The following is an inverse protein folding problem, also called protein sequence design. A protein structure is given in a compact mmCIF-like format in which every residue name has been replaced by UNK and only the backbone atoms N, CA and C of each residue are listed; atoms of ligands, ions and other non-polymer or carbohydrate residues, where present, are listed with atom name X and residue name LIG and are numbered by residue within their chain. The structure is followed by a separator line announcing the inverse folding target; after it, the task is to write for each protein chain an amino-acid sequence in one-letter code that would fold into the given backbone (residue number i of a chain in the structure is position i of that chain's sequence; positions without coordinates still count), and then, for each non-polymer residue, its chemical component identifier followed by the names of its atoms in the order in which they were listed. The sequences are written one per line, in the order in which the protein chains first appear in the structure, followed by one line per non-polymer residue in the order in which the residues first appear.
data_IF_778384935740
#
_entry.id   IF_778384935740
#
_cell.length_a   1.000
_cell.length_b   1.000
_cell.length_c   1.000
_cell.angle_alpha   90.00
_cell.angle_beta   90.00
_cell.angle_gamma   90.00
#
_symmetry.space_group_name_H-M   'P 1'
#
loop_
_entity.id
_entity.type
_entity.pdbx_description
1 polymer ?
#
# COMPACT_ATOMS: atom_id res chain seq x y z
N UNK A 1 4.85 -0.64 -19.93
CA UNK A 1 3.65 -1.30 -19.00
C UNK A 1 4.08 -2.54 -18.59
N UNK A 2 3.68 -3.59 -19.83
CA UNK A 2 3.89 -4.95 -19.53
C UNK A 2 5.36 -5.16 -18.94
N UNK A 3 6.34 -4.68 -19.39
CA UNK A 3 7.53 -5.42 -18.29
C UNK A 3 7.75 -4.73 -17.64
N UNK A 4 6.72 -3.42 -17.01
CA UNK A 4 7.30 -3.06 -15.50
C UNK A 4 6.36 -4.19 -14.61
N UNK A 5 5.42 -4.74 -14.91
CA UNK A 5 4.97 -5.66 -14.18
C UNK A 5 5.79 -6.92 -14.26
N UNK A 6 6.51 -7.35 -15.09
CA UNK A 6 7.42 -8.25 -15.03
C UNK A 6 8.60 -7.96 -14.04
N UNK A 7 9.11 -7.29 -14.32
CA UNK A 7 10.68 -6.42 -13.50
C UNK A 7 10.22 -6.19 -12.27
N UNK A 8 8.72 -5.92 -11.70
CA UNK A 8 8.54 -5.64 -10.23
C UNK A 8 7.40 -6.36 -9.77
N UNK A 9 7.21 -7.66 -10.73
CA UNK A 9 6.67 -9.40 -10.16
C UNK A 9 5.28 -8.71 -9.59
N UNK A 10 4.23 -7.55 -10.08
CA UNK A 10 3.30 -7.46 -9.76
C UNK A 10 1.63 -8.88 -10.19
N UNK A 11 2.33 -9.56 -10.72
CA UNK A 11 1.52 -10.66 -11.28
C UNK A 11 1.50 -11.53 -9.71
N UNK A 12 2.26 -11.53 -9.10
CA UNK A 12 2.14 -12.18 -7.66
C UNK A 12 2.30 -11.87 -6.82
N UNK A 13 2.10 -10.19 -6.16
CA UNK A 13 2.42 -9.45 -5.42
C UNK A 13 1.04 -9.77 -4.17
N UNK A 14 0.30 -10.42 -4.51
CA UNK A 14 -1.12 -10.73 -3.92
C UNK A 14 -0.52 -12.30 -3.22
N UNK A 15 -0.38 -13.06 -3.68
CA UNK A 15 0.13 -13.74 -2.93
C UNK A 15 1.49 -14.18 -2.31
N UNK A 16 2.36 -12.59 -2.59
CA UNK A 16 3.86 -13.18 -1.99
C UNK A 16 3.33 -12.76 -0.23
N UNK A 17 3.64 -13.93 0.69
CA UNK A 17 3.50 -13.38 2.47
C UNK A 17 4.35 -12.61 2.45
N UNK A 18 5.92 -12.41 2.00
CA UNK A 18 6.81 -11.61 2.64
C UNK A 18 5.96 -9.80 2.23
N UNK A 19 5.39 -9.95 1.08
CA UNK A 19 4.63 -8.34 0.98
C UNK A 19 3.29 -8.46 1.98
N UNK A 20 2.52 -9.15 1.74
CA UNK A 20 1.23 -9.45 2.59
C UNK A 20 1.94 -8.96 4.03
N UNK A 21 2.57 -9.57 4.59
CA UNK A 21 2.87 -9.15 6.50
C UNK A 21 3.60 -8.17 6.40
N UNK A 22 4.19 -7.44 5.38
CA UNK A 22 4.76 -5.94 5.33
C UNK A 22 3.31 -4.54 5.11
N UNK A 23 3.10 -5.04 4.22
CA UNK A 23 1.41 -4.39 4.01
C UNK A 23 0.58 -4.19 5.52
N UNK A 24 0.25 -5.54 6.07
CA UNK A 24 -0.43 -5.87 7.32
C UNK A 24 0.59 -4.65 8.37
N UNK A 25 1.31 -4.98 8.48
CA UNK A 25 1.99 -4.28 9.51
C UNK A 25 2.14 -2.29 9.10
N UNK A 26 2.41 -2.00 7.64
CA UNK A 26 2.04 -0.66 7.08
C UNK A 26 0.73 0.06 7.48
N UNK A 27 -0.23 -0.62 7.18
CA UNK A 27 -1.29 -0.16 7.42
C UNK A 27 -2.15 0.02 8.64
N UNK A 28 -1.07 -0.67 9.56
CA UNK A 28 -1.18 -0.11 11.63
C UNK A 28 -1.18 1.38 11.74
N UNK A 29 0.10 1.66 10.42
CA UNK A 29 1.18 3.14 10.83
C UNK A 29 0.35 3.39 9.50
N UNK A 30 0.04 3.34 8.80
CA UNK A 30 -0.69 4.67 7.50
C UNK A 30 -2.26 4.61 7.85
N UNK A 31 -3.04 5.54 8.48
CA UNK A 31 -4.43 5.11 8.35
C UNK A 31 -5.16 5.67 6.99
N UNK A 32 -4.87 4.39 6.32
CA UNK A 32 -5.94 4.47 4.76
C UNK A 32 -6.41 3.23 4.66
N UNK A 33 -7.77 3.44 3.91
CA UNK A 33 -8.67 2.74 3.66
C UNK A 33 -9.68 3.10 2.58
N UNK A 34 -10.49 1.85 1.89
CA UNK A 34 -11.07 1.89 0.91
C UNK A 34 -12.54 1.92 1.72
N UNK A 35 -13.39 2.94 1.41
CA UNK A 35 -14.58 2.79 2.23
C UNK A 35 -15.71 3.41 1.53
N UNK A 36 -16.55 2.27 0.86
CA UNK A 36 -17.75 2.58 -0.18
C UNK A 36 -17.60 3.02 -1.44
N UNK A 37 -18.57 4.27 -2.16
CA UNK A 37 -18.16 4.78 -3.24
C UNK A 37 -18.24 5.84 -3.53
N UNK A 38 -18.05 6.68 -4.48
CA UNK A 38 -18.54 7.67 -4.64
C UNK A 38 -20.48 7.73 -5.39
N UNK A 39 -20.57 9.17 -5.93
CA UNK A 39 -22.04 9.06 -6.83
C UNK A 39 -21.74 8.85 -7.71
N UNK A 40 -20.59 8.45 -8.30
CA UNK A 40 -20.32 7.81 -10.17
C UNK A 40 -19.85 6.47 -9.53
N UNK A 41 -20.09 5.69 -8.72
CA UNK A 41 -19.87 4.58 -8.29
C UNK A 41 -18.41 3.92 -8.37
N UNK A 42 -17.80 5.10 -8.34
CA UNK A 42 -15.91 4.36 -7.98
C UNK A 42 -15.36 4.52 -6.48
N UNK A 43 -14.20 3.05 -6.35
CA UNK A 43 -14.33 2.79 -5.02
C UNK A 43 -13.57 3.54 -4.29
N UNK A 44 -13.78 4.72 -3.27
CA UNK A 44 -13.39 5.47 -2.29
C UNK A 44 -11.94 5.21 -1.86
N UNK A 45 -11.28 5.40 -2.01
CA UNK A 45 -9.57 5.54 -1.44
C UNK A 45 -9.83 6.77 0.06
N UNK A 46 -9.07 6.60 1.00
CA UNK A 46 -9.16 7.73 1.67
C UNK A 46 -7.82 7.24 2.58
N UNK A 47 -7.43 8.10 2.72
CA UNK A 47 -6.02 8.26 3.40
C UNK A 47 -5.99 9.82 4.05
N UNK A 48 -5.29 9.59 5.50
CA UNK A 48 -5.75 10.50 6.35
C UNK A 48 -3.84 10.78 7.28
N UNK A 49 -3.15 11.97 5.56
CA UNK A 49 -2.09 11.86 6.10
C UNK A 49 -1.66 12.48 7.53
N UNK A 50 -2.62 13.84 7.75
CA UNK A 50 -2.28 14.65 9.20
C UNK A 50 -2.21 13.86 10.36
N UNK A 51 -2.23 12.13 10.21
CA UNK A 51 -2.35 11.50 11.55
C UNK A 51 -1.23 10.69 11.56
N UNK A 52 -0.38 10.39 10.24
CA UNK A 52 0.41 9.35 9.78
C UNK A 52 1.87 9.96 11.12
N UNK A 53 2.69 8.39 11.55
CA UNK A 53 3.75 9.10 11.85
C UNK A 53 4.51 8.95 11.57
N UNK A 54 5.37 9.88 10.63
CA UNK A 54 6.37 9.45 9.47
C UNK A 54 7.48 9.37 10.24
N UNK A 55 7.90 9.86 11.05
CA UNK A 55 9.18 9.10 11.53
C UNK A 55 9.26 7.73 11.76
N UNK A 56 8.02 7.30 12.55
CA UNK A 56 8.18 5.66 12.21
C UNK A 56 8.12 4.86 11.24
N UNK A 57 7.21 5.46 10.11
CA UNK A 57 7.05 4.89 8.97
C UNK A 57 8.54 4.88 8.63
N UNK A 58 9.34 5.77 8.61
CA UNK A 58 10.89 5.99 7.84
C UNK A 58 11.79 5.03 8.52
N UNK A 59 11.53 4.65 9.72
CA UNK A 59 12.41 3.85 10.39
C UNK A 59 12.07 2.57 10.15
N UNK A 60 10.34 2.07 10.08
CA UNK A 60 10.16 0.94 9.97
C UNK A 60 10.51 0.01 8.36
N UNK A 61 10.63 1.30 7.67
CA UNK A 61 10.04 0.96 6.11
C UNK A 61 11.13 1.47 5.29
N UNK A 62 12.00 0.62 4.21
CA UNK A 62 12.37 1.34 2.92
C UNK A 62 11.23 1.57 1.95
N UNK A 63 11.94 2.86 1.45
CA UNK A 63 10.95 3.09 0.40
C UNK A 63 10.70 2.07 -0.73
N UNK A 64 11.69 0.64 -1.09
CA UNK A 64 10.79 -0.46 -1.82
C UNK A 64 9.34 -0.66 -0.93
N UNK A 65 9.67 -1.30 0.36
CA UNK A 65 8.27 -1.76 0.41
C UNK A 65 7.50 -0.85 0.86
N UNK A 66 7.53 0.66 0.58
CA UNK A 66 6.47 1.37 0.99
C UNK A 66 5.55 1.18 -0.55
N UNK A 67 6.29 1.55 -1.44
CA UNK A 67 6.51 1.33 -3.19
C UNK A 67 5.54 0.08 -3.09
N UNK A 68 6.60 -1.32 -2.31
CA UNK A 68 5.58 -2.30 -2.59
C UNK A 68 3.93 -2.48 -2.19
N UNK A 69 3.99 -1.85 -1.02
CA UNK A 69 2.92 -1.36 -0.13
C UNK A 69 1.41 -0.76 -0.87
N UNK A 70 1.93 0.35 -2.08
CA UNK A 70 1.23 1.36 -2.82
C UNK A 70 1.23 0.16 -3.58
N UNK A 71 1.70 -0.30 -4.27
CA UNK A 71 1.06 -1.42 -5.82
C UNK A 71 0.06 -2.95 -4.85
N UNK A 72 0.32 -3.07 -3.98
CA UNK A 72 -0.69 -4.22 -3.64
C UNK A 72 -2.35 -3.82 -3.55
#
# INVERSE_FOLDING_TARGET
MIQWRIDNHVDIILNDQSVISRVELFEKLVPTAFHGHTKSYQPLYIEKTGQMNVDEILKTFTIEEMIQGHIY
#
